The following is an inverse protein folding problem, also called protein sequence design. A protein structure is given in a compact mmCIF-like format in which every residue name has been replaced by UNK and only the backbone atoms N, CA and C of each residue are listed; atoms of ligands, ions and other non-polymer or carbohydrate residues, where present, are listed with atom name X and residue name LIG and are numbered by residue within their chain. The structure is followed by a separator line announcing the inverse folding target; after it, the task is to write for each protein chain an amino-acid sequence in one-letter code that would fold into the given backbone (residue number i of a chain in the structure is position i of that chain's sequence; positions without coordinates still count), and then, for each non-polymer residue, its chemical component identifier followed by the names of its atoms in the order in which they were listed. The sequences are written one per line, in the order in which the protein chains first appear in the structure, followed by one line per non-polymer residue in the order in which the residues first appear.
data_IF_331303831015
#
_entry.id   IF_331303831015
#
_cell.length_a   1.000
_cell.length_b   1.000
_cell.length_c   1.000
_cell.angle_alpha   90.00
_cell.angle_beta   90.00
_cell.angle_gamma   90.00
#
_symmetry.space_group_name_H-M   'P 1'
#
loop_
_entity.id
_entity.type
_entity.pdbx_description
1 polymer ?
#
# COMPACT_ATOMS: atom_id res chain seq x y z
N UNK A 1 -24.56 20.11 2.85
CA UNK A 1 -24.52 19.89 2.64
C UNK A 1 -24.70 19.25 2.69
N UNK A 2 -24.37 19.25 2.75
CA UNK A 2 -24.76 19.21 2.48
C UNK A 2 -24.35 18.41 2.65
N UNK A 3 -24.88 19.12 3.52
CA UNK A 3 -24.72 18.61 2.80
C UNK A 3 -24.91 18.23 2.27
N UNK A 4 -24.86 18.23 2.55
CA UNK A 4 -25.51 17.78 2.45
C UNK A 4 -25.35 17.86 2.32
N UNK A 5 -24.90 17.88 2.68
CA UNK A 5 -25.34 17.26 2.35
C UNK A 5 -24.50 17.34 2.72
N UNK A 6 -24.73 16.99 2.73
CA UNK A 6 -24.62 16.92 2.97
C UNK A 6 -23.76 16.09 3.56
N UNK A 7 -23.71 15.88 3.40
CA UNK A 7 -22.95 15.82 4.07
C UNK A 7 -22.87 14.87 3.81
N UNK A 8 -22.51 14.31 4.15
CA UNK A 8 -21.40 13.60 3.93
C UNK A 8 -20.60 13.21 3.82
N UNK A 9 -20.12 12.87 3.71
CA UNK A 9 -19.48 12.15 4.21
C UNK A 9 -18.11 11.97 3.30
N UNK A 10 -17.68 13.01 3.47
CA UNK A 10 -16.34 13.57 3.66
C UNK A 10 -15.34 12.94 4.32
N UNK A 11 -16.16 11.96 4.78
CA UNK A 11 -15.01 10.82 5.91
C UNK A 11 -14.18 9.83 5.01
N UNK A 12 -14.66 9.61 3.77
CA UNK A 12 -13.51 8.69 3.24
C UNK A 12 -12.55 9.30 2.94
N UNK A 13 -12.69 10.39 2.51
CA UNK A 13 -10.96 11.26 2.41
C UNK A 13 -10.29 11.64 3.63
N UNK A 14 -11.13 11.68 4.29
CA UNK A 14 -10.45 11.71 5.58
C UNK A 14 -9.91 10.57 6.42
N UNK A 15 -10.56 9.75 6.08
CA UNK A 15 -10.42 8.19 6.17
C UNK A 15 -8.64 7.93 5.88
N UNK A 16 -8.35 8.25 4.56
CA UNK A 16 -7.16 7.74 4.11
C UNK A 16 -6.21 8.70 4.10
N UNK A 17 -6.74 10.02 4.57
CA UNK A 17 -4.94 10.99 5.12
C UNK A 17 -4.61 10.40 6.44
N UNK A 18 -5.79 9.90 7.46
CA UNK A 18 -5.74 9.45 8.79
C UNK A 18 -4.84 8.39 8.78
N UNK A 19 -4.63 7.52 7.66
CA UNK A 19 -3.86 6.17 7.59
C UNK A 19 -2.35 6.21 7.34
N UNK A 20 -2.12 7.59 6.54
CA UNK A 20 -0.74 8.26 6.20
C UNK A 20 -0.07 8.65 6.91
N UNK A 21 0.77 8.57 7.92
CA UNK A 21 1.77 8.60 8.57
C UNK A 21 3.23 9.32 8.05
N UNK A 22 4.12 10.48 8.48
CA UNK A 22 5.30 10.44 8.25
C UNK A 22 5.70 8.86 8.07
N UNK A 23 6.07 8.21 9.17
CA UNK A 23 6.82 6.93 9.31
C UNK A 23 6.12 6.02 8.14
N UNK A 24 4.76 6.09 7.51
CA UNK A 24 4.52 5.07 6.53
C UNK A 24 4.21 5.44 5.33
N UNK A 25 5.32 6.90 4.73
CA UNK A 25 6.07 7.31 3.89
C UNK A 25 7.41 7.01 3.37
N UNK A 26 7.49 6.15 2.16
CA UNK A 26 8.82 6.26 1.98
C UNK A 26 9.35 6.84 0.94
N UNK A 27 10.01 8.41 0.62
CA UNK A 27 10.00 9.14 -0.34
C UNK A 27 11.08 8.56 -1.68
N UNK A 28 11.66 7.72 -1.42
CA UNK A 28 12.79 7.04 -1.59
C UNK A 28 13.01 5.98 -1.91
N UNK A 29 12.23 4.90 -2.55
CA UNK A 29 12.36 3.59 -2.26
C UNK A 29 14.05 2.68 -2.93
N UNK A 30 14.07 2.00 -2.11
CA UNK A 30 16.01 1.27 -2.84
C UNK A 30 15.38 0.08 -3.31
N UNK A 31 14.28 0.04 -3.60
CA UNK A 31 13.88 -1.50 -4.20
C UNK A 31 14.00 -1.45 -5.51
N UNK A 32 14.20 -2.86 -6.20
CA UNK A 32 14.34 -3.18 -7.38
C UNK A 32 13.63 -3.91 -8.10
N UNK A 33 12.69 -4.53 -7.57
CA UNK A 33 11.76 -5.37 -7.74
C UNK A 33 10.61 -5.78 -7.11
N UNK A 34 9.86 -6.20 -7.75
CA UNK A 34 8.47 -6.19 -7.08
C UNK A 34 8.54 -6.95 -5.78
N UNK A 35 9.21 -7.97 -5.24
CA UNK A 35 9.54 -8.60 -4.20
C UNK A 35 10.22 -7.71 -3.08
N UNK A 36 11.21 -6.49 -3.43
CA UNK A 36 11.45 -5.92 -2.58
C UNK A 36 10.66 -4.69 -2.00
N UNK A 37 10.10 -4.46 -3.15
CA UNK A 37 8.78 -3.12 -3.36
C UNK A 37 7.81 -3.84 -1.72
N UNK A 38 7.72 -4.65 -1.62
CA UNK A 38 6.69 -5.64 -0.65
C UNK A 38 7.35 -6.11 0.42
N UNK A 39 8.47 -6.22 0.62
CA UNK A 39 9.02 -6.48 2.10
C UNK A 39 9.36 -5.08 2.16
N UNK A 40 9.98 -3.97 1.47
CA UNK A 40 10.32 -3.32 2.00
C UNK A 40 9.11 -1.93 3.01
N UNK A 41 7.57 -2.20 2.12
CA UNK A 41 6.90 -1.53 3.09
C UNK A 41 6.15 -2.45 3.90
N UNK A 42 6.00 -3.58 3.82
CA UNK A 42 5.65 -4.06 4.96
C UNK A 42 6.86 -4.47 5.99
N UNK A 43 7.69 -4.44 5.92
CA UNK A 43 9.11 -3.94 7.28
C UNK A 43 8.26 -2.43 7.78
N UNK A 44 8.05 -1.54 7.16
CA UNK A 44 8.44 -0.20 7.09
C UNK A 44 7.14 -0.20 8.08
N UNK A 45 5.75 -0.89 7.37
CA UNK A 45 4.19 -0.99 8.82
C UNK A 45 4.79 -1.48 9.76
N UNK A 46 5.53 -2.40 9.77
CA UNK A 46 5.71 -2.88 11.05
C UNK A 46 6.68 -2.31 11.95
N UNK A 47 7.65 -1.37 11.44
CA UNK A 47 7.92 -0.60 12.70
C UNK A 47 7.14 0.41 13.15
N UNK A 48 6.34 0.94 12.39
CA UNK A 48 4.86 1.96 12.95
C UNK A 48 3.92 1.06 13.45
N UNK A 49 3.84 0.50 13.10
CA UNK A 49 2.98 -0.54 14.13
C UNK A 49 3.30 -1.70 14.37
N UNK A 50 3.70 -2.05 15.78
CA UNK A 50 4.42 -3.65 16.45
C UNK A 50 3.21 -4.41 16.34
N UNK A 51 1.79 -4.04 16.63
CA UNK A 51 0.97 -5.28 16.49
C UNK A 51 0.93 -5.82 15.22
N UNK A 52 1.90 -5.50 13.79
CA UNK A 52 1.46 -5.78 12.76
C UNK A 52 2.41 -7.49 12.59
N UNK A 53 2.18 -8.40 12.48
CA UNK A 53 2.82 -9.29 12.01
C UNK A 53 3.73 -9.33 10.65
N UNK A 54 4.63 -8.38 10.31
CA UNK A 54 5.36 -8.48 8.78
C UNK A 54 5.71 -9.43 8.27
N UNK A 55 5.64 -11.10 8.97
CA UNK A 55 5.82 -12.11 8.11
C UNK A 55 4.88 -12.32 7.20
N UNK A 56 3.64 -12.37 8.32
CA UNK A 56 2.63 -12.53 8.05
C UNK A 56 1.76 -11.73 6.49
N UNK A 57 2.30 -10.31 6.71
CA UNK A 57 1.69 -9.69 5.73
C UNK A 57 2.35 -9.38 4.50
N UNK A 58 3.77 -9.85 4.92
CA UNK A 58 4.53 -10.11 3.71
C UNK A 58 4.13 -11.17 2.46
N UNK A 59 3.66 -11.96 4.01
CA UNK A 59 3.55 -13.51 3.04
C UNK A 59 2.00 -13.22 2.23
N UNK A 60 1.02 -12.78 2.78
CA UNK A 60 -0.19 -12.08 2.38
C UNK A 60 -0.06 -11.50 1.29
N UNK A 61 1.02 -10.33 0.69
CA UNK A 61 1.10 -9.27 0.03
C UNK A 61 1.42 -10.39 -1.01
N UNK A 62 2.62 -11.20 -0.75
CA UNK A 62 3.03 -11.81 -2.22
C UNK A 62 1.94 -12.85 -2.77
N UNK A 63 1.35 -13.64 -1.53
CA UNK A 63 -0.26 -14.41 -2.54
C UNK A 63 -0.80 -13.29 -3.30
N UNK A 64 -0.99 -12.52 -2.71
CA UNK A 64 -2.06 -11.43 -3.41
C UNK A 64 -0.98 -11.07 -4.69
N UNK A 65 -0.12 -10.58 -4.79
CA UNK A 65 0.25 -10.29 -6.28
C UNK A 65 0.71 -11.89 -6.85
N UNK A 66 0.57 -12.98 -6.57
CA UNK A 66 0.79 -13.94 -7.92
C UNK A 66 -0.26 -14.25 -8.07
N UNK A 67 -1.41 -13.71 -8.08
CA UNK A 67 -2.91 -14.11 -8.58
C UNK A 67 -3.41 -13.48 -9.79
N UNK A 68 -2.59 -11.98 -9.70
CA UNK A 68 -2.49 -10.77 -10.59
C UNK A 68 -2.05 -9.70 -10.12
N UNK A 69 -1.36 -8.89 -11.13
CA UNK A 69 -0.70 -7.93 -10.62
C UNK A 69 -2.14 -6.89 -10.43
N UNK A 70 -1.15 -5.67 -8.91
CA UNK A 70 -1.90 -4.60 -8.78
C UNK A 70 -1.37 -3.77 -9.26
N UNK A 71 -0.46 -3.41 -10.43
CA UNK A 71 -0.33 -2.48 -10.94
C UNK A 71 -1.24 -1.84 -11.94
N UNK A 72 -1.32 -0.53 -11.90
CA UNK A 72 -2.62 -0.27 -12.98
C UNK A 72 -1.64 0.51 -13.92
N UNK A 73 -2.37 1.34 -14.83
CA UNK A 73 -1.75 2.26 -15.90
C UNK A 73 -0.68 3.49 -15.03
N UNK A 74 0.08 4.03 -15.98
CA UNK A 74 0.67 5.44 -15.45
C UNK A 74 1.62 5.25 -14.34
N UNK A 75 2.18 4.24 -13.92
CA UNK A 75 3.29 3.80 -12.88
C UNK A 75 2.61 3.91 -11.80
N UNK A 76 1.66 3.34 -12.00
CA UNK A 76 0.77 3.30 -10.11
C UNK A 76 0.55 1.93 -9.71
N UNK A 77 0.77 1.59 -8.54
CA UNK A 77 0.52 0.40 -8.12
C UNK A 77 -0.49 0.05 -6.87
N UNK A 78 -1.52 -0.63 -6.57
CA UNK A 78 -2.23 -0.72 -5.42
C UNK A 78 -1.99 -2.10 -4.55
N UNK A 79 -0.69 -2.42 -4.14
CA UNK A 79 -0.63 -3.61 -3.80
C UNK A 79 -1.41 -3.39 -2.27
N UNK A 80 -2.14 -5.21 -2.36
CA UNK A 80 -2.99 -4.79 -0.85
C UNK A 80 -3.05 -6.19 0.15
N UNK A 81 -3.42 -6.34 0.70
CA UNK A 81 -3.53 -7.50 1.88
C UNK A 81 -4.75 -7.54 2.64
N UNK A 82 -5.09 -8.74 3.08
CA UNK A 82 -6.08 -8.67 4.37
C UNK A 82 -5.51 -9.77 5.50
N UNK A 83 -4.93 -9.32 6.30
CA UNK A 83 -4.63 -10.47 7.72
C UNK A 83 -5.50 -10.34 9.00
N UNK A 84 -5.21 -11.73 9.33
CA UNK A 84 -6.33 -11.51 10.20
C UNK A 84 -6.08 -10.82 11.79
N UNK A 85 -6.78 -10.37 13.04
CA UNK A 85 -6.89 -9.63 14.10
C UNK A 85 -5.83 -8.35 13.90
N UNK A 86 -6.23 -8.02 12.69
CA UNK A 86 -5.76 -6.61 12.40
C UNK A 86 -7.01 -5.58 12.98
N UNK A 87 -6.13 -4.59 14.13
CA UNK A 87 -7.63 -3.81 14.50
C UNK A 87 -7.88 -2.89 13.98
N UNK A 88 -6.80 -1.98 13.02
CA UNK A 88 -7.48 -1.10 12.45
C UNK A 88 -6.59 -0.99 11.14
N UNK A 89 -7.53 -0.51 9.97
CA UNK A 89 -6.50 -0.93 8.51
C UNK A 89 -5.25 0.15 8.52
N UNK A 90 -4.13 -0.38 7.95
CA UNK A 90 -2.79 0.85 7.14
C UNK A 90 -2.77 1.10 6.49
N UNK A 91 -1.90 2.17 6.50
CA UNK A 91 -1.55 2.33 4.60
C UNK A 91 -0.12 2.67 4.49
N UNK A 92 0.95 2.28 3.70
CA UNK A 92 2.05 2.75 3.74
C UNK A 92 2.27 3.27 2.04
N UNK A 93 2.68 4.59 1.89
CA UNK A 93 3.27 4.90 0.21
C UNK A 93 4.45 4.96 0.30
N UNK A 94 4.37 4.08 -0.90
CA UNK A 94 6.19 4.52 -1.70
C UNK A 94 6.21 5.27 -2.63
N UNK A 95 7.75 5.51 -3.05
CA UNK A 95 7.86 6.57 -3.88
C UNK A 95 9.44 5.54 -4.64
N UNK A 96 9.05 5.23 -6.02
CA UNK A 96 10.37 4.54 -6.54
C UNK A 96 10.70 5.53 -7.62
N UNK A 97 12.01 6.73 -7.58
CA UNK A 97 12.16 7.41 -8.57
C UNK A 97 12.61 7.00 -9.88
N UNK A 98 13.45 5.53 -10.29
CA UNK A 98 13.77 4.84 -11.38
C UNK A 98 12.54 4.18 -11.65
N UNK A 99 11.70 3.76 -11.02
CA UNK A 99 10.84 3.05 -11.60
C UNK A 99 11.12 1.41 -11.32
N UNK A 100 10.18 0.21 -11.03
CA UNK A 100 10.21 -0.97 -10.36
C UNK A 100 9.43 -2.02 -11.74
N UNK A 101 9.98 -2.51 -12.01
CA UNK A 101 8.96 -3.20 -13.26
C UNK A 101 8.03 -4.30 -12.31
N UNK A 102 6.97 -4.18 -12.57
CA UNK A 102 5.63 -4.53 -11.72
C UNK A 102 4.22 -5.48 -12.27
N UNK A 103 4.80 -5.34 -13.57
CA UNK A 103 3.88 -6.12 -14.37
C UNK A 103 2.70 -5.52 -15.22
N UNK A 104 2.76 -3.76 -15.05
CA UNK A 104 1.62 -3.35 -15.73
C UNK A 104 1.47 -3.06 -17.22
N UNK A 105 0.06 -3.39 -17.37
CA UNK A 105 -0.59 -3.84 -19.08
C UNK A 105 -0.33 -2.53 -19.59
N UNK A 106 0.43 -1.29 -19.10
CA UNK A 106 1.14 -0.71 -20.06
C UNK A 106 2.39 -0.64 -20.40
N UNK A 107 3.15 -1.52 -20.08
CA UNK A 107 4.30 -2.06 -19.84
C UNK A 107 5.52 -0.98 -18.93
N UNK A 108 5.13 0.60 -18.10
CA UNK A 108 5.87 0.92 -18.04
C UNK A 108 6.19 0.74 -16.78
N UNK A 109 7.23 0.99 -16.21
CA UNK A 109 8.27 0.67 -14.54
C UNK A 109 7.04 1.53 -13.69
N UNK A 110 7.07 1.31 -12.35
CA UNK A 110 5.57 1.43 -11.67
C UNK A 110 6.80 2.33 -10.45
N UNK A 111 6.01 3.47 -10.09
CA UNK A 111 7.00 4.74 -9.29
C UNK A 111 6.28 4.97 -8.17
N UNK A 112 4.77 4.53 -8.27
CA UNK A 112 4.31 5.05 -6.85
C UNK A 112 3.27 4.16 -6.37
N UNK A 113 3.28 3.80 -5.23
CA UNK A 113 2.90 2.46 -4.46
C UNK A 113 2.15 3.08 -3.38
N UNK A 114 1.05 2.18 -3.37
CA UNK A 114 -0.20 2.62 -2.08
C UNK A 114 -0.32 1.18 -1.48
N UNK A 115 -0.03 0.81 -0.59
CA UNK A 115 0.08 -0.67 0.01
C UNK A 115 -1.35 -0.34 1.16
N UNK A 116 -2.65 -1.16 0.90
CA UNK A 116 -3.73 -1.12 1.71
C UNK A 116 -3.23 -2.73 2.88
N UNK A 117 -3.64 -2.42 3.69
CA UNK A 117 -3.91 -3.61 4.63
C UNK A 117 -5.14 -3.49 5.58
N UNK A 118 -6.15 -4.76 5.14
CA UNK A 118 -7.13 -4.80 5.69
C UNK A 118 -7.58 -6.08 6.90
N UNK A 119 -8.68 -5.79 7.81
CA UNK A 119 -8.78 -7.34 8.46
C UNK A 119 -9.56 -8.28 7.37
N UNK A 120 -9.07 -9.85 7.64
CA UNK A 120 -9.95 -10.33 6.97
C UNK A 120 -11.03 -10.60 7.02
#
# INVERSE_FOLDING_TARGET
MQTAHGSMPVVPNAWISNLLTPELVVPALAAATKADVLETLATQIGRARPDVDVRLLASALHDRERQSTTALEHGVAVPHARIPELAAPVAAFGRSPAGVPYGASDGRPTQLFLLLVVAA
#
